data_IF_440525976625
#
_entry.id   IF_440525976625
#
_cell.length_a   1.000
_cell.length_b   1.000
_cell.length_c   1.000
_cell.angle_alpha   90.00
_cell.angle_beta   90.00
_cell.angle_gamma   90.00
#
_symmetry.space_group_name_H-M   'P 1'
#
loop_
_entity.id
_entity.type
_entity.pdbx_description
1 polymer ?
#
# COMPACT_ATOMS: atom_id res chain seq x y z
N UNK A 1 20.09 30.97 -1.37
CA UNK A 1 18.84 29.52 -1.89
C UNK A 1 18.26 29.57 -0.75
N UNK A 2 16.75 29.56 -1.06
CA UNK A 2 15.69 29.10 -0.07
C UNK A 2 16.08 27.86 0.63
N UNK A 3 16.00 27.87 2.32
CA UNK A 3 16.23 26.76 2.53
C UNK A 3 15.20 25.72 2.04
N UNK A 4 15.58 24.74 1.72
CA UNK A 4 15.29 23.19 1.29
C UNK A 4 14.37 23.17 2.29
N UNK A 5 12.94 22.52 2.27
CA UNK A 5 12.40 22.02 3.67
C UNK A 5 12.69 20.71 3.71
N UNK A 6 12.76 20.06 5.35
CA UNK A 6 13.09 18.84 5.05
C UNK A 6 11.96 17.65 5.77
N UNK A 7 11.82 17.03 5.45
CA UNK A 7 10.72 16.23 5.74
C UNK A 7 11.27 14.51 5.97
N UNK A 8 10.58 14.41 7.02
CA UNK A 8 10.47 12.61 7.76
C UNK A 8 9.22 12.09 7.26
N UNK A 9 9.74 10.86 6.99
CA UNK A 9 8.76 9.96 6.77
C UNK A 9 9.20 8.55 7.77
N UNK A 10 8.68 8.03 8.73
CA UNK A 10 8.58 6.82 9.24
C UNK A 10 7.69 5.55 8.76
N UNK A 11 8.64 4.56 8.35
CA UNK A 11 8.43 3.76 7.68
C UNK A 11 9.32 3.53 6.69
N UNK A 12 9.42 2.21 6.34
CA UNK A 12 10.15 1.84 5.06
C UNK A 12 9.32 0.80 4.00
N UNK A 13 7.83 0.91 4.76
CA UNK A 13 7.32 0.08 3.67
C UNK A 13 6.81 0.63 2.07
N UNK A 14 5.78 -0.04 1.77
CA UNK A 14 5.61 0.58 -0.04
C UNK A 14 4.96 1.83 0.27
N UNK A 15 4.07 1.85 1.27
CA UNK A 15 3.53 3.67 1.62
C UNK A 15 4.77 4.47 1.81
N UNK A 16 5.48 4.35 2.82
CA UNK A 16 6.50 5.48 2.91
C UNK A 16 7.19 5.77 1.46
N UNK A 17 7.44 4.43 1.12
CA UNK A 17 8.92 4.38 -0.49
C UNK A 17 7.72 5.20 -2.13
N UNK A 18 6.02 4.79 -1.64
CA UNK A 18 5.31 5.55 -2.61
C UNK A 18 5.48 7.50 -2.07
N UNK A 19 5.44 7.78 -1.27
CA UNK A 19 5.22 9.47 -0.23
C UNK A 19 6.79 9.54 -1.08
N UNK A 20 7.96 8.98 -0.28
CA UNK A 20 9.06 9.67 -1.14
C UNK A 20 9.40 9.63 -2.43
N UNK A 21 8.61 8.61 -3.12
CA UNK A 21 8.83 8.90 -4.57
C UNK A 21 8.36 10.23 -4.93
N UNK A 22 7.18 10.35 -4.89
CA UNK A 22 6.09 10.91 -5.23
C UNK A 22 6.78 13.09 -4.88
N UNK A 23 7.00 12.62 -3.50
CA UNK A 23 7.70 14.00 -2.84
C UNK A 23 9.21 14.54 -3.65
N UNK A 24 9.98 13.29 -4.29
CA UNK A 24 11.49 13.50 -4.84
C UNK A 24 11.27 14.26 -6.14
N UNK A 25 10.14 14.69 -6.57
CA UNK A 25 10.44 15.90 -7.61
C UNK A 25 10.32 17.23 -7.19
N UNK A 26 9.98 17.47 -5.92
CA UNK A 26 10.08 18.71 -4.85
C UNK A 26 11.63 19.57 -4.87
N UNK A 27 11.42 20.12 -4.22
CA UNK A 27 13.02 20.87 -3.47
C UNK A 27 12.50 20.87 -2.19
N UNK A 28 12.61 19.40 -1.87
CA UNK A 28 12.50 18.97 -0.70
C UNK A 28 13.72 18.19 0.12
N UNK A 29 14.05 18.08 1.59
CA UNK A 29 14.81 16.86 1.68
C UNK A 29 14.12 16.10 2.40
N UNK A 30 14.08 14.55 2.11
CA UNK A 30 13.63 13.63 2.62
C UNK A 30 14.18 12.66 2.96
N UNK A 31 14.09 12.37 4.74
CA UNK A 31 14.82 11.14 5.23
C UNK A 31 13.30 10.51 5.67
N UNK A 32 14.17 8.94 5.35
CA UNK A 32 13.38 7.66 5.66
C UNK A 32 13.63 7.28 6.46
N UNK A 33 12.87 7.07 7.64
CA UNK A 33 13.24 6.48 8.94
C UNK A 33 12.78 4.90 8.76
N UNK A 34 14.02 4.14 9.04
CA UNK A 34 13.35 2.42 8.54
C UNK A 34 13.96 2.17 10.20
N UNK A 35 12.65 2.14 12.02
CA UNK A 35 12.76 1.67 12.77
C UNK A 35 12.73 0.18 13.15
N UNK A 36 12.02 -0.55 12.48
CA UNK A 36 12.35 -1.94 12.12
C UNK A 36 13.35 -2.13 11.49
N UNK A 37 14.99 -2.69 11.84
CA UNK A 37 15.76 -3.29 11.61
C UNK A 37 16.01 -5.01 10.99
N UNK A 38 14.80 -5.37 11.76
CA UNK A 38 15.01 -6.80 11.50
C UNK A 38 13.77 -7.02 10.21
N UNK A 39 14.86 -7.29 9.27
CA UNK A 39 14.37 -7.77 7.57
C UNK A 39 13.20 -9.17 7.96
N UNK A 40 11.20 -7.83 7.53
CA UNK A 40 10.75 -8.47 7.82
C UNK A 40 10.50 -8.93 6.28
N UNK A 41 10.09 -10.58 6.00
CA UNK A 41 9.89 -10.89 4.75
C UNK A 41 8.42 -10.22 4.16
N UNK A 42 8.52 -9.40 3.14
CA UNK A 42 7.66 -9.05 2.62
C UNK A 42 6.23 -9.92 1.96
N UNK A 43 5.70 -10.05 2.50
CA UNK A 43 4.66 -11.37 1.94
C UNK A 43 4.22 -10.94 0.51
N UNK A 44 3.94 -11.90 0.11
CA UNK A 44 3.84 -11.63 -1.40
C UNK A 44 1.80 -11.17 -1.00
N UNK A 45 1.60 -10.28 -1.90
CA UNK A 45 0.47 -8.94 -1.51
C UNK A 45 0.25 -8.47 -2.67
N UNK A 46 -1.10 -9.36 -3.46
CA UNK A 46 -1.63 -8.28 -4.70
C UNK A 46 -2.31 -7.58 -4.69
N UNK A 47 -2.11 -6.40 -5.11
CA UNK A 47 -2.68 -5.13 -4.78
C UNK A 47 -3.42 -4.60 -6.12
N UNK A 48 -5.01 -4.17 -5.66
CA UNK A 48 -5.72 -3.71 -6.18
C UNK A 48 -5.78 -2.24 -6.43
N UNK A 49 -4.97 -1.27 -7.67
CA UNK A 49 -5.02 -0.07 -7.53
C UNK A 49 -6.26 0.53 -8.55
N UNK A 50 -6.89 1.43 -8.12
CA UNK A 50 -8.04 2.26 -9.17
C UNK A 50 -7.03 2.82 -10.36
N UNK A 51 -7.92 2.92 -11.31
CA UNK A 51 -7.44 3.63 -12.89
C UNK A 51 -6.63 4.45 -12.41
N UNK A 52 -7.18 5.56 -11.46
CA UNK A 52 -6.85 6.63 -11.13
C UNK A 52 -5.46 6.79 -10.43
N UNK A 53 -5.34 6.12 -9.47
CA UNK A 53 -4.09 5.69 -8.40
C UNK A 53 -2.85 4.70 -9.41
N UNK A 54 -3.26 4.25 -10.55
CA UNK A 54 -2.17 3.61 -11.47
C UNK A 54 -1.58 4.32 -12.15
N UNK A 55 -2.88 5.47 -13.05
CA UNK A 55 -2.27 6.06 -13.44
C UNK A 55 -1.39 7.26 -13.60
N UNK A 56 -1.58 7.94 -12.17
CA UNK A 56 -1.09 9.02 -11.67
C UNK A 56 0.27 8.12 -11.20
N UNK A 57 0.80 7.16 -10.61
CA UNK A 57 1.88 6.50 -10.61
C UNK A 57 2.66 6.47 -11.92
N UNK A 58 1.77 5.88 -12.92
CA UNK A 58 2.50 5.80 -14.38
C UNK A 58 2.90 6.82 -14.74
N UNK A 59 1.90 8.53 -14.83
CA UNK A 59 2.42 9.76 -15.02
C UNK A 59 3.56 10.67 -14.14
N UNK A 60 3.71 9.89 -12.95
CA UNK A 60 5.44 10.10 -11.89
C UNK A 60 6.03 9.22 -12.58
N UNK A 61 6.09 8.59 -13.58
CA UNK A 61 7.17 7.82 -14.85
C UNK A 61 7.92 6.33 -13.55
N UNK A 62 6.66 5.86 -13.53
CA UNK A 62 6.39 3.98 -13.05
C UNK A 62 5.93 3.29 -14.43
N UNK A 63 6.64 3.64 -15.58
CA UNK A 63 5.55 3.29 -16.80
C UNK A 63 5.97 2.08 -16.79
N UNK A 64 6.80 1.36 -16.05
CA UNK A 64 7.17 -0.05 -16.54
C UNK A 64 5.94 -0.68 -15.56
N UNK A 65 5.50 -0.57 -14.59
CA UNK A 65 4.08 -1.47 -14.02
C UNK A 65 3.03 -1.66 -14.88
N UNK A 66 2.48 -0.94 -15.91
CA UNK A 66 1.93 -1.21 -17.01
C UNK A 66 2.07 -2.87 -17.56
N UNK A 67 3.41 -3.14 -17.90
CA UNK A 67 3.26 -4.75 -18.59
C UNK A 67 3.33 -5.43 -17.38
N UNK A 68 3.38 -5.52 -15.99
CA UNK A 68 3.67 -6.45 -14.87
C UNK A 68 2.59 -6.11 -13.84
N UNK A 69 1.56 -5.48 -14.61
CA UNK A 69 -0.17 -5.51 -14.40
C UNK A 69 -1.18 -6.17 -14.96
N UNK A 70 -2.26 -6.69 -14.51
CA UNK A 70 -3.14 -7.01 -14.83
C UNK A 70 -4.80 -6.33 -14.87
N UNK A 71 -4.91 -5.91 -15.75
CA UNK A 71 -6.37 -5.14 -15.97
C UNK A 71 -7.71 -5.77 -15.82
N UNK A 72 -7.87 -4.87 -14.53
CA UNK A 72 -9.56 -5.72 -14.35
C UNK A 72 -10.64 -4.40 -15.32
N UNK A 73 -11.46 -5.10 -16.33
CA UNK A 73 -12.79 -4.24 -16.39
C UNK A 73 -13.75 -4.71 -16.19
N UNK A 74 -14.24 -5.32 -15.29
CA UNK A 74 -14.99 -5.83 -14.90
C UNK A 74 -15.09 -6.37 -13.36
N UNK A 75 -16.47 -5.71 -12.62
CA UNK A 75 -16.03 -6.09 -11.05
C UNK A 75 -18.16 -6.69 -10.88
N UNK A 76 -17.80 -7.93 -10.62
CA UNK A 76 -19.41 -8.76 -9.98
C UNK A 76 -19.55 -8.85 -8.13
N UNK A 77 -20.44 -8.47 -8.29
CA UNK A 77 -20.90 -8.65 -6.82
C UNK A 77 -22.00 -9.86 -6.36
N UNK A 78 -22.14 -10.43 -5.60
CA UNK A 78 -22.67 -11.61 -5.39
C UNK A 78 -22.92 -10.95 -4.19
N UNK A 79 -24.56 -11.26 -4.13
CA UNK A 79 -25.11 -11.78 -2.53
C UNK A 79 -25.66 -13.52 -2.92
N UNK A 80 -24.68 -13.96 -1.74
CA UNK A 80 -24.56 -15.34 -1.87
C UNK A 80 -24.11 -15.53 -0.22
N UNK A 81 -25.26 -15.25 0.49
CA UNK A 81 -25.22 -15.14 1.72
C UNK A 81 -25.92 -16.95 2.67
N UNK A 82 -26.70 -17.54 1.51
CA UNK A 82 -27.25 -18.76 1.80
C UNK A 82 -25.89 -19.91 1.22
N UNK A 83 -25.60 -19.53 0.08
CA UNK A 83 -24.98 -20.33 -1.12
C UNK A 83 -24.36 -19.47 -1.98
N UNK A 84 -23.23 -20.18 -2.58
CA UNK A 84 -22.44 -19.71 -3.79
C UNK A 84 -23.73 -19.70 -5.21
N UNK A 85 -23.51 -18.76 -5.64
CA UNK A 85 -24.41 -18.27 -6.23
C UNK A 85 -23.73 -17.56 -7.78
N UNK A 86 -23.82 -18.11 -8.97
CA UNK A 86 -22.84 -17.61 -9.31
C UNK A 86 -23.82 -16.25 -10.30
N UNK A 87 -25.15 -16.19 -10.20
CA UNK A 87 -25.62 -15.03 -10.72
C UNK A 87 -25.31 -13.63 -10.11
N UNK A 88 -24.58 -12.92 -10.78
CA UNK A 88 -24.33 -11.62 -10.74
C UNK A 88 -25.41 -10.41 -9.81
N UNK A 89 -25.45 -9.95 -8.38
CA UNK A 89 -26.32 -8.74 -8.46
C UNK A 89 -26.00 -7.30 -8.78
N UNK A 90 -24.90 -6.97 -9.07
CA UNK A 90 -24.49 -5.93 -9.25
C UNK A 90 -23.53 -6.10 -10.38
N UNK A 91 -23.15 -5.36 -11.15
CA UNK A 91 -21.78 -5.18 -11.98
C UNK A 91 -21.01 -3.96 -11.70
N UNK A 92 -20.34 -3.65 -12.00
CA UNK A 92 -19.41 -2.29 -12.52
C UNK A 92 -18.59 -3.06 -13.84
N UNK A 93 -19.05 -2.30 -14.84
CA UNK A 93 -18.04 -2.35 -16.27
C UNK A 93 -17.17 -0.96 -16.70
N UNK A 94 -16.08 -1.48 -17.11
CA UNK A 94 -15.47 -0.37 -17.90
C UNK A 94 -15.94 0.25 -18.79
N UNK A 95 -16.44 1.86 -18.83
CA UNK A 95 -17.11 2.34 -20.14
C UNK A 95 -16.86 1.90 -21.36
N UNK A 96 -15.67 1.63 -22.11
CA UNK A 96 -15.01 1.28 -23.61
C UNK A 96 -14.18 0.14 -22.64
N UNK A 97 -13.86 -0.66 -23.95
CA UNK A 97 -12.87 -1.91 -24.10
C UNK A 97 -11.37 -1.44 -23.92
N UNK A 98 -10.75 -0.12 -24.03
CA UNK A 98 -9.67 0.43 -23.70
C UNK A 98 -9.35 0.63 -22.52
N UNK A 99 -10.50 0.94 -21.98
CA UNK A 99 -10.28 1.38 -20.62
C UNK A 99 -10.57 -0.02 -19.10
N UNK A 100 -10.12 0.48 -18.16
CA UNK A 100 -9.81 -0.29 -17.04
C UNK A 100 -10.58 0.20 -15.91
N UNK A 101 -11.15 -0.28 -14.54
CA UNK A 101 -11.74 0.05 -13.39
C UNK A 101 -10.75 -0.23 -12.52
N UNK A 102 -9.80 -0.96 -12.36
CA UNK A 102 -8.76 -0.92 -11.79
C UNK A 102 -7.78 -2.20 -12.17
N UNK A 103 -6.37 -2.26 -11.66
CA UNK A 103 -5.07 -2.96 -12.24
C UNK A 103 -5.12 -4.05 -10.62
N UNK A 104 -4.43 -4.93 -10.96
CA UNK A 104 -4.08 -5.97 -10.16
C UNK A 104 -2.28 -6.10 -10.62
N UNK A 105 -1.58 -5.74 -9.55
CA UNK A 105 -0.02 -5.89 -9.60
C UNK A 105 0.10 -6.26 -8.29
N UNK A 106 1.55 -7.46 -8.70
CA UNK A 106 2.22 -7.57 -7.05
C UNK A 106 3.28 -6.76 -6.26
N UNK A 107 2.90 -6.74 -5.40
CA UNK A 107 3.05 -5.62 -4.46
C UNK A 107 4.92 -5.37 -4.01
N UNK A 108 5.30 -7.11 -4.39
CA UNK A 108 6.81 -6.56 -4.39
C UNK A 108 7.47 -6.16 -5.14
N UNK A 109 6.91 -6.56 -6.62
CA UNK A 109 7.14 -5.69 -7.79
C UNK A 109 7.56 -4.06 -7.84
N UNK A 110 6.22 -3.69 -7.44
CA UNK A 110 5.94 -2.26 -6.94
C UNK A 110 6.96 -1.94 -6.01
N UNK A 111 6.74 -2.28 -4.88
CA UNK A 111 8.18 -1.99 -4.13
C UNK A 111 9.55 -2.11 -4.86
N UNK A 112 9.91 -3.05 -4.94
CA UNK A 112 11.00 -3.08 -6.06
C UNK A 112 11.17 -2.30 -7.10
N UNK A 113 10.39 -1.62 -7.55
CA UNK A 113 10.58 -0.71 -8.82
C UNK A 113 10.87 1.01 -8.32
N UNK A 114 9.95 1.24 -7.76
CA UNK A 114 10.36 2.22 -6.91
C UNK A 114 11.09 2.18 -5.63
N UNK A 115 11.93 1.26 -4.72
CA UNK A 115 12.86 1.40 -4.56
C UNK A 115 13.75 1.31 -5.26
N UNK A 116 14.18 0.54 -6.60
CA UNK A 116 15.39 1.44 -7.77
C UNK A 116 15.29 2.42 -8.25
N UNK A 117 14.08 3.44 -8.09
CA UNK A 117 14.16 4.70 -8.84
C UNK A 117 14.42 5.87 -7.49
N UNK A 118 13.90 5.43 -6.14
CA UNK A 118 14.16 6.21 -5.18
C UNK A 118 15.86 6.37 -4.82
N UNK A 119 16.53 5.20 -4.96
CA UNK A 119 17.90 5.34 -5.10
C UNK A 119 18.87 6.19 -5.72
N UNK A 120 18.38 6.22 -6.99
CA UNK A 120 18.91 7.61 -7.76
C UNK A 120 18.56 9.02 -7.78
N UNK A 121 17.47 9.11 -6.46
CA UNK A 121 17.49 10.21 -5.79
C UNK A 121 18.74 10.84 -4.95
N UNK A 122 19.31 12.17 -4.97
CA UNK A 122 20.18 12.68 -3.95
C UNK A 122 19.65 13.31 -2.72
N UNK A 123 18.20 14.02 -3.33
CA UNK A 123 17.59 14.32 -2.37
C UNK A 123 16.78 13.11 -1.02
N UNK A 124 17.21 12.07 -1.34
CA UNK A 124 16.29 11.03 -0.08
C UNK A 124 17.26 10.11 0.43
N UNK A 125 17.32 10.25 1.66
CA UNK A 125 18.12 9.40 2.70
C UNK A 125 17.29 8.29 3.67
N UNK A 126 17.83 7.18 3.86
CA UNK A 126 17.76 6.26 4.06
C UNK A 126 18.64 6.46 5.95
N UNK A 127 17.34 6.50 6.89
CA UNK A 127 18.15 6.58 8.16
C UNK A 127 17.73 5.40 8.76
N UNK A 128 18.65 4.84 9.42
CA UNK A 128 18.37 3.32 9.99
C UNK A 128 18.63 3.38 11.57
N UNK A 129 17.75 4.21 12.17
CA UNK A 129 17.93 4.80 13.66
C UNK A 129 16.28 4.64 14.20
N UNK A 130 15.89 3.91 15.67
CA UNK A 130 14.91 3.87 16.63
C UNK A 130 14.71 5.40 16.98
N UNK A 131 13.87 5.73 16.82
CA UNK A 131 13.24 7.23 17.51
C UNK A 131 12.65 6.55 18.76
N UNK A 132 13.76 7.34 19.78
CA UNK A 132 13.17 7.71 21.20
C UNK A 132 11.70 8.69 21.44
N UNK A 133 12.19 9.46 20.98
CA UNK A 133 10.76 10.67 20.95
C UNK A 133 10.56 11.61 19.92
N UNK A 134 9.89 12.48 19.97
CA UNK A 134 9.35 13.32 18.58
C UNK A 134 8.60 14.43 19.80
N UNK A 135 9.15 15.61 19.70
CA UNK A 135 8.76 16.92 20.52
C UNK A 135 8.20 17.75 19.15
N UNK A 136 6.93 17.92 19.34
CA UNK A 136 6.00 19.19 19.01
C UNK A 136 6.57 20.65 18.96
N UNK A 137 7.60 21.24 18.23
CA UNK A 137 7.85 22.72 18.44
C UNK A 137 7.02 23.55 17.32
N UNK A 138 7.26 24.48 17.49
CA UNK A 138 6.28 25.47 16.74
C UNK A 138 6.06 25.77 15.24
N UNK A 139 7.71 25.82 15.43
CA UNK A 139 8.47 25.64 13.51
C UNK A 139 9.44 24.89 13.42
N UNK A 140 8.77 23.42 14.05
CA UNK A 140 9.81 22.14 13.75
C UNK A 140 9.24 21.67 14.59
N UNK A 141 9.23 19.75 13.52
CA UNK A 141 9.49 18.71 14.98
C UNK A 141 10.70 17.96 14.95
N UNK A 142 10.96 17.84 16.32
CA UNK A 142 12.62 17.74 16.52
C UNK A 142 12.50 15.76 17.04
N UNK A 143 12.76 15.29 16.20
CA UNK A 143 12.88 13.18 16.20
C UNK A 143 14.37 13.09 17.21
N UNK A 144 14.19 12.52 18.34
CA UNK A 144 15.64 12.18 19.05
C UNK A 144 15.33 10.76 18.69
N UNK A 145 16.74 10.49 18.36
CA UNK A 145 16.69 8.76 18.19
C UNK A 145 17.41 8.56 19.36
N UNK A 146 17.10 7.39 19.41
CA UNK A 146 18.04 6.25 21.00
C UNK A 146 19.11 6.18 21.21
N UNK A 147 20.02 6.58 20.00
CA UNK A 147 21.66 7.28 19.98
C UNK A 147 21.78 8.54 20.34
N UNK A 148 20.50 9.00 20.81
CA UNK A 148 20.61 10.57 21.49
C UNK A 148 20.96 11.42 20.15
N UNK A 149 21.15 11.13 19.07
CA UNK A 149 21.22 12.60 17.93
C UNK A 149 19.68 12.76 17.90
N UNK A 150 20.23 14.23 17.40
CA UNK A 150 18.64 15.22 16.96
C UNK A 150 18.42 15.63 15.75
N UNK A 151 17.34 15.49 15.15
CA UNK A 151 17.03 15.92 14.03
C UNK A 151 15.70 16.65 13.58
N UNK A 152 15.56 18.06 13.24
CA UNK A 152 14.64 18.64 12.44
C UNK A 152 14.26 18.77 11.70
N UNK A 153 12.67 18.37 11.48
CA UNK A 153 11.89 18.35 10.19
C UNK A 153 10.69 19.72 10.14
N UNK A 154 10.34 19.84 9.27
CA UNK A 154 9.41 20.91 9.06
C UNK A 154 7.71 20.01 8.87
N UNK A 155 7.99 18.49 8.29
CA UNK A 155 6.83 17.94 8.70
C UNK A 155 7.02 16.32 8.74
N UNK A 156 6.97 15.59 9.75
CA UNK A 156 6.83 14.20 9.93
C UNK A 156 5.47 13.40 9.52
N UNK A 157 5.67 12.52 8.66
CA UNK A 157 4.58 11.46 8.31
C UNK A 157 4.92 9.89 8.64
N UNK A 158 3.70 10.17 9.35
CA UNK A 158 3.87 7.77 9.60
C UNK A 158 3.32 7.67 8.55
N UNK A 159 4.31 6.65 8.18
CA UNK A 159 4.06 5.24 7.44
C UNK A 159 4.33 4.13 7.36
N UNK A 160 3.84 3.50 8.67
CA UNK A 160 4.17 2.29 8.83
C UNK A 160 3.19 1.76 9.16
N UNK A 161 3.16 0.11 9.49
CA UNK A 161 2.11 -0.68 9.18
C UNK A 161 1.54 -0.46 11.04
N UNK A 162 3.00 -0.51 12.11
CA UNK A 162 3.11 -0.25 13.60
C UNK A 162 3.06 1.01 14.04
N UNK A 163 2.42 1.74 13.30
CA UNK A 163 1.62 3.20 13.58
C UNK A 163 1.02 3.54 14.87
N UNK A 164 0.22 2.78 15.38
CA UNK A 164 -0.37 2.68 16.16
C UNK A 164 0.10 2.91 17.83
N UNK A 165 0.67 1.91 18.09
CA UNK A 165 2.30 2.14 18.94
C UNK A 165 3.17 3.36 18.97
N UNK A 166 3.41 3.91 17.75
CA UNK A 166 4.03 5.04 18.00
C UNK A 166 3.15 6.13 18.17
N UNK A 167 1.92 5.85 17.58
CA UNK A 167 1.17 6.93 17.65
C UNK A 167 0.60 7.45 19.44
N UNK A 168 0.46 6.28 19.96
CA UNK A 168 0.25 6.44 21.35
C UNK A 168 1.52 6.65 22.12
N UNK A 169 2.75 6.19 21.79
CA UNK A 169 3.72 6.01 22.55
C UNK A 169 4.02 8.24 22.61
N UNK A 170 3.76 8.66 21.32
CA UNK A 170 4.25 10.22 21.30
C UNK A 170 2.91 11.27 21.65
N UNK A 171 1.42 10.70 21.94
CA UNK A 171 0.35 11.13 22.40
C UNK A 171 -0.15 11.80 21.67
N UNK A 172 0.00 11.97 19.60
CA UNK A 172 -0.65 12.54 18.82
C UNK A 172 -1.42 12.40 18.56
N UNK A 173 -2.49 11.16 18.49
CA UNK A 173 -3.52 11.04 18.81
C UNK A 173 -4.38 9.93 18.97
N UNK A 174 -5.92 9.99 19.84
CA UNK A 174 -6.60 9.04 20.25
C UNK A 174 -6.89 7.83 19.01
N UNK A 175 -6.39 7.02 18.65
CA UNK A 175 -6.37 5.68 17.75
C UNK A 175 -7.79 4.87 18.38
N UNK A 176 -8.91 4.84 17.36
CA UNK A 176 -9.73 4.16 17.84
C UNK A 176 -9.32 2.69 16.98
N UNK A 177 -9.03 1.34 17.98
CA UNK A 177 -9.01 0.43 17.39
C UNK A 177 -10.05 -0.69 17.41
N UNK A 178 -10.42 -1.34 16.73
CA UNK A 178 -11.50 -2.35 16.36
C UNK A 178 -11.10 -3.67 16.06
N UNK A 179 -10.88 -4.58 16.77
CA UNK A 179 -10.92 -6.08 16.21
C UNK A 179 -12.60 -6.32 15.79
N UNK A 180 -12.25 -6.83 14.89
CA UNK A 180 -13.21 -7.54 14.03
C UNK A 180 -14.04 -8.85 13.87
N UNK A 181 -12.38 -9.78 14.43
CA UNK A 181 -12.74 -11.10 15.15
C UNK A 181 -12.63 -11.99 13.95
N UNK A 182 -12.20 -11.76 12.78
CA UNK A 182 -11.96 -12.15 11.75
C UNK A 182 -10.58 -12.46 11.42
N UNK A 183 -10.01 -13.40 10.47
CA UNK A 183 -8.97 -13.77 9.94
C UNK A 183 -9.03 -14.19 8.07
N UNK A 184 -8.16 -13.31 7.58
CA UNK A 184 -8.22 -13.06 6.35
C UNK A 184 -6.92 -14.19 6.17
N UNK A 185 -7.66 -15.00 4.87
CA UNK A 185 -6.66 -16.17 3.99
C UNK A 185 -6.46 -15.63 3.09
N UNK A 186 -5.14 -15.66 2.51
CA UNK A 186 -4.78 -14.85 1.11
C UNK A 186 -3.77 -16.39 0.34
N UNK A 187 -4.03 -16.31 -0.45
CA UNK A 187 -3.74 -17.48 -1.30
C UNK A 187 -4.23 -16.91 -2.97
N UNK A 188 -2.93 -17.88 -3.64
CA UNK A 188 -3.16 -18.07 -5.00
C UNK A 188 -3.68 -19.08 -5.77
N UNK A 189 -4.46 -19.32 -6.83
CA UNK A 189 -5.39 -20.44 -7.60
C UNK A 189 -4.46 -19.88 -9.17
N UNK A 190 -3.67 -21.13 -8.98
CA UNK A 190 -2.91 -21.82 -10.72
C UNK A 190 -4.51 -22.45 -11.06
N UNK A 191 -4.64 -21.98 -12.59
CA UNK A 191 -5.90 -22.71 -13.47
C UNK A 191 -4.85 -22.50 -14.73
N UNK A 192 -5.79 -23.41 -15.68
CA UNK A 192 -5.66 -22.88 -17.21
C UNK A 192 -5.88 -21.87 -17.48
N UNK A 193 -5.14 -21.47 -19.30
CA UNK A 193 -5.29 -19.91 -19.68
C UNK A 193 -6.93 -20.19 -20.14
N UNK A 194 -7.11 -18.44 -19.29
CA UNK A 194 -8.84 -17.89 -19.61
C UNK A 194 -8.65 -16.06 -19.91
N UNK A 195 -9.23 -15.95 -20.11
CA UNK A 195 -9.46 -14.52 -20.18
C UNK A 195 -9.86 -13.96 -18.83
N UNK A 196 -8.99 -13.48 -18.28
CA UNK A 196 -9.26 -13.11 -16.55
C UNK A 196 -8.95 -11.46 -16.58
N UNK A 197 -10.06 -11.00 -16.52
CA UNK A 197 -10.14 -9.54 -16.85
C UNK A 197 -11.28 -8.71 -15.69
N UNK A 198 -11.84 -10.04 -14.77
CA UNK A 198 -13.51 -9.28 -13.94
C UNK A 198 -12.61 -9.82 -12.60
N UNK A 199 -12.60 -8.90 -11.68
CA UNK A 199 -12.69 -9.25 -10.56
C UNK A 199 -14.08 -9.80 -9.78
N UNK A 200 -14.28 -10.36 -9.00
CA UNK A 200 -15.45 -10.89 -8.38
C UNK A 200 -15.47 -11.12 -6.79
N UNK A 201 -16.53 -10.83 -5.92
CA UNK A 201 -16.24 -10.51 -4.57
C UNK A 201 -18.26 -11.15 -4.41
N UNK A 202 -17.85 -12.49 -3.37
CA UNK A 202 -19.33 -13.21 -3.25
C UNK A 202 -19.28 -12.69 -1.19
N UNK A 203 -20.47 -12.20 -0.96
CA UNK A 203 -20.79 -12.07 0.75
C UNK A 203 -21.41 -13.17 0.86
N UNK A 204 -20.85 -13.88 1.38
CA UNK A 204 -20.95 -15.22 2.10
C UNK A 204 -21.37 -15.07 3.61
N UNK A 205 -21.68 -16.00 4.13
CA UNK A 205 -22.39 -15.87 5.35
C UNK A 205 -21.25 -15.85 6.60
N UNK A 206 -20.31 -16.48 5.97
CA UNK A 206 -18.87 -16.45 6.99
C UNK A 206 -18.30 -15.61 6.90
N UNK A 207 -18.50 -14.63 6.29
CA UNK A 207 -17.55 -13.12 5.60
C UNK A 207 -17.36 -13.49 4.04
N UNK A 208 -16.79 -12.15 3.74
CA UNK A 208 -16.61 -11.56 2.12
C UNK A 208 -15.35 -12.67 1.58
N UNK A 209 -15.56 -13.37 0.12
CA UNK A 209 -14.50 -14.12 -0.30
C UNK A 209 -14.45 -12.99 -1.91
N UNK A 210 -13.10 -13.04 -1.82
CA UNK A 210 -12.66 -11.93 -3.08
C UNK A 210 -11.98 -12.88 -4.00
N UNK A 211 -12.06 -12.81 -5.31
CA UNK A 211 -10.68 -13.14 -6.32
C UNK A 211 -10.55 -12.36 -7.26
N UNK A 212 -9.52 -11.78 -7.16
CA UNK A 212 -8.65 -11.11 -8.13
C UNK A 212 -7.12 -11.60 -8.67
N UNK A 213 -8.20 -11.15 -10.45
CA UNK A 213 -7.12 -11.55 -12.00
C UNK A 213 -5.83 -11.04 -11.76
N UNK A 214 -5.20 -11.97 -11.17
CA UNK A 214 -3.97 -11.67 -11.31
C UNK A 214 -2.89 -12.01 -12.57
N UNK A 215 -3.43 -12.46 -13.27
CA UNK A 215 -2.70 -13.37 -14.86
C UNK A 215 -3.78 -13.77 -15.62
N UNK A 216 -3.42 -14.23 -16.96
CA UNK A 216 -4.66 -14.98 -17.88
C UNK A 216 -4.46 -16.75 -17.14
N UNK A 217 -3.74 -16.87 -16.45
CA UNK A 217 -3.54 -18.22 -15.13
C UNK A 217 -3.31 -18.50 -13.96
N UNK A 218 -3.41 -17.32 -13.53
CA UNK A 218 -3.75 -16.73 -11.65
C UNK A 218 -4.23 -15.86 -11.25
N UNK A 219 -5.24 -16.06 -10.09
CA UNK A 219 -6.29 -15.52 -9.18
C UNK A 219 -5.54 -15.41 -8.31
N UNK A 220 -5.73 -14.35 -7.80
CA UNK A 220 -5.93 -14.47 -5.95
C UNK A 220 -7.04 -14.40 -5.10
N UNK A 221 -7.13 -14.89 -3.95
CA UNK A 221 -8.15 -15.34 -3.38
C UNK A 221 -7.79 -14.67 -2.21
N UNK A 222 -9.09 -13.84 -1.71
CA UNK A 222 -9.25 -13.25 -0.39
C UNK A 222 -9.90 -13.45 0.74
N UNK A 223 -10.27 -14.61 1.32
CA UNK A 223 -10.88 -14.92 1.88
C UNK A 223 -11.33 -14.48 3.23
N UNK A 224 -12.15 -13.75 3.63
CA UNK A 224 -12.41 -13.23 5.33
C UNK A 224 -13.18 -14.26 5.98
N UNK A 225 -12.73 -15.00 7.42
CA UNK A 225 -13.89 -15.53 7.62
C UNK A 225 -13.90 -15.22 8.96
N UNK A 226 -15.11 -15.79 9.56
CA UNK A 226 -15.65 -15.14 11.52
C UNK A 226 -14.57 -16.35 12.27
N UNK A 227 -14.38 -15.68 13.34
CA UNK A 227 -13.37 -16.79 14.30
C UNK A 227 -14.86 -17.27 15.12
N UNK A 228 -14.76 -18.25 15.95
CA UNK A 228 -15.98 -19.11 15.97
C UNK A 228 -15.46 -18.78 17.94
#
# INVERSE_FOLDING_TARGET
MPNSQKICIIGSGLTALTIAYLLSKFNLQIDIVEQDLKKKKIKPTKLALSKHSFDQLCSYGLKDIKKKSNVVKNIYLHDSYSSISLKKDLEFSAPNTKEALAYIIDGNILFSDISKKIKSFKNINFVKKEISSINDNKFYKEIIFKDLTKENYNLVIFASANNLFLLSKFKLRKVIDKLYNEDAYVFNLHHKKIINNSARQFFLKDGPLAFLPVSRTETSVIWSIKNN
#
